data_IF_100135491948
#
_entry.id   IF_100135491948
#
_cell.length_a   1.000
_cell.length_b   1.000
_cell.length_c   1.000
_cell.angle_alpha   90.00
_cell.angle_beta   90.00
_cell.angle_gamma   90.00
#
_symmetry.space_group_name_H-M   'P 1'
#
loop_
_entity.id
_entity.type
_entity.pdbx_description
1 polymer ?
#
# COMPACT_ATOMS: atom_id res chain seq x y z
N UNK A 1 15.29 49.83 2.92
CA UNK A 1 14.87 48.42 2.36
C UNK A 1 13.41 48.47 2.50
N UNK A 2 12.78 48.34 1.55
CA UNK A 2 11.56 49.67 1.42
C UNK A 2 10.08 48.01 2.57
N UNK A 3 9.44 48.53 3.54
CA UNK A 3 8.42 47.12 3.77
C UNK A 3 7.79 46.61 2.53
N UNK A 4 7.76 46.80 1.38
CA UNK A 4 7.36 46.42 0.52
C UNK A 4 7.84 45.24 0.16
N UNK A 5 9.27 44.86 0.19
CA UNK A 5 10.19 44.55 -0.62
C UNK A 5 10.05 42.84 0.90
N UNK A 6 9.70 43.54 1.87
CA UNK A 6 10.02 42.22 3.00
C UNK A 6 8.16 41.56 2.94
N UNK A 7 7.38 42.18 2.59
CA UNK A 7 6.25 41.75 2.59
C UNK A 7 6.18 40.76 0.87
N UNK A 8 7.15 41.24 0.20
CA UNK A 8 7.31 40.46 -1.30
C UNK A 8 8.08 39.07 -0.70
N UNK A 9 8.88 39.41 0.06
CA UNK A 9 9.79 38.19 0.66
C UNK A 9 8.67 37.09 1.53
N UNK A 10 8.05 37.61 2.12
CA UNK A 10 7.00 36.89 2.69
C UNK A 10 6.32 36.06 1.83
N UNK A 11 5.55 36.67 1.15
CA UNK A 11 4.89 36.28 0.40
C UNK A 11 5.46 34.84 -0.22
N UNK A 12 6.34 35.14 -0.99
CA UNK A 12 7.52 34.17 -1.61
C UNK A 12 7.83 32.97 -0.55
N UNK A 13 8.34 33.02 0.62
CA UNK A 13 8.22 32.35 1.77
C UNK A 13 6.90 31.36 1.73
N UNK A 14 5.84 32.19 1.85
CA UNK A 14 4.43 30.98 1.95
C UNK A 14 4.13 30.50 0.32
N UNK A 15 3.80 31.36 -0.54
CA UNK A 15 3.84 30.03 -1.79
C UNK A 15 5.57 28.63 -1.82
N UNK A 16 6.43 29.16 -1.00
CA UNK A 16 7.59 27.76 -1.20
C UNK A 16 7.20 26.92 -0.05
N UNK A 17 6.27 27.16 1.49
CA UNK A 17 5.89 26.38 2.17
C UNK A 17 4.51 25.33 1.35
N UNK A 18 3.91 26.30 0.56
CA UNK A 18 2.76 25.84 0.26
C UNK A 18 3.27 24.14 -0.78
N UNK A 19 4.51 24.80 -1.51
CA UNK A 19 5.04 23.34 -2.61
C UNK A 19 5.87 22.80 -1.95
N UNK A 20 6.87 22.82 -0.49
CA UNK A 20 7.14 21.68 0.39
C UNK A 20 6.42 20.96 1.11
N UNK A 21 5.00 21.43 1.22
CA UNK A 21 3.76 20.48 1.79
C UNK A 21 3.11 19.73 1.06
N UNK A 22 3.06 20.01 -0.12
CA UNK A 22 2.06 18.98 -1.74
C UNK A 22 3.10 17.72 -1.50
N UNK A 23 4.77 18.78 -1.79
CA UNK A 23 5.89 17.58 -2.37
C UNK A 23 5.91 16.43 -0.91
N UNK A 24 5.76 16.53 0.30
CA UNK A 24 5.70 15.98 1.38
C UNK A 24 4.91 14.61 1.78
N UNK A 25 3.57 15.64 0.60
CA UNK A 25 2.31 14.49 1.07
C UNK A 25 2.31 13.41 -0.15
N UNK A 26 2.97 14.36 -1.28
CA UNK A 26 3.63 12.87 -2.33
C UNK A 26 4.47 12.01 -1.97
N UNK A 27 5.44 12.28 -1.15
CA UNK A 27 6.35 11.61 -0.51
C UNK A 27 5.45 10.48 0.47
N UNK A 28 4.99 11.19 1.42
CA UNK A 28 3.46 10.47 2.42
C UNK A 28 3.05 9.63 1.49
N UNK A 29 1.83 9.83 0.96
CA UNK A 29 1.18 8.90 -0.08
C UNK A 29 2.17 7.73 -1.21
N UNK A 30 3.67 7.86 -1.04
CA UNK A 30 4.81 7.05 -1.66
C UNK A 30 5.07 6.24 -0.29
N UNK A 31 4.82 6.48 0.69
CA UNK A 31 5.87 6.13 2.14
C UNK A 31 5.42 5.50 3.60
N UNK A 32 3.77 6.06 3.56
CA UNK A 32 3.00 5.81 4.74
C UNK A 32 1.54 5.35 4.82
N UNK A 33 1.60 4.25 5.00
CA UNK A 33 0.40 4.11 5.88
C UNK A 33 1.01 3.28 7.21
N UNK A 34 0.56 3.22 8.18
CA UNK A 34 0.77 2.42 9.17
C UNK A 34 0.68 1.00 8.88
N UNK A 35 1.11 0.19 7.81
CA UNK A 35 0.05 -1.10 7.60
C UNK A 35 0.23 -2.05 8.72
N UNK A 36 -0.97 -2.40 9.25
CA UNK A 36 -0.79 -3.03 10.65
C UNK A 36 -0.58 -4.65 9.94
N UNK A 37 -0.07 -5.05 8.32
CA UNK A 37 0.46 -5.95 7.95
C UNK A 37 1.94 -5.75 6.99
N UNK A 38 3.16 -6.64 7.71
CA UNK A 38 4.20 -6.60 6.46
C UNK A 38 4.34 -6.29 4.99
N UNK A 39 4.95 -5.97 4.61
CA UNK A 39 5.06 -5.60 2.92
C UNK A 39 5.04 -6.83 2.31
N UNK A 40 5.51 -8.20 2.79
CA UNK A 40 5.59 -9.86 2.36
C UNK A 40 4.78 -10.68 3.72
N UNK A 41 3.64 -11.51 3.41
CA UNK A 41 3.33 -11.86 4.38
C UNK A 41 3.42 -13.37 3.94
N UNK A 42 3.15 -13.78 5.51
CA UNK A 42 3.10 -15.54 5.62
C UNK A 42 1.80 -15.44 5.26
N UNK A 43 1.20 -17.13 5.24
CA UNK A 43 -0.13 -17.23 5.32
C UNK A 43 -0.82 -16.85 6.73
N UNK A 44 -0.33 -17.21 7.90
CA UNK A 44 -0.56 -16.29 9.12
C UNK A 44 -1.33 -14.88 9.26
N UNK A 45 -0.48 -13.84 8.09
CA UNK A 45 -1.00 -12.70 8.08
C UNK A 45 -1.83 -12.90 6.79
N UNK A 46 -1.84 -13.40 6.13
CA UNK A 46 -2.97 -13.06 4.88
C UNK A 46 -4.53 -14.53 5.75
N UNK A 47 -4.05 -15.12 6.42
CA UNK A 47 -5.15 -15.32 7.51
C UNK A 47 -6.67 -14.40 8.02
N UNK A 48 -4.95 -14.01 8.57
CA UNK A 48 -5.72 -12.46 9.53
C UNK A 48 -6.29 -11.29 8.30
N UNK A 49 -5.75 -11.61 7.30
CA UNK A 49 -6.75 -10.19 6.46
C UNK A 49 -8.05 -10.44 5.61
N UNK A 50 -7.78 -12.28 5.53
CA UNK A 50 -9.04 -12.27 4.43
C UNK A 50 -9.86 -12.98 5.47
N UNK A 51 -9.67 -13.49 6.75
CA UNK A 51 -10.79 -13.53 7.71
C UNK A 51 -11.24 -15.26 7.45
N UNK A 52 -9.95 -16.20 7.02
CA UNK A 52 -10.38 -17.13 7.05
C UNK A 52 -9.14 -17.87 7.28
N UNK A 53 -9.85 -19.58 7.60
CA UNK A 53 -9.12 -20.68 8.43
C UNK A 53 -7.79 -21.06 7.49
N UNK A 54 -6.97 -21.93 8.11
CA UNK A 54 -5.80 -22.19 7.62
C UNK A 54 -6.33 -23.04 5.73
N UNK A 55 -7.07 -23.73 6.27
CA UNK A 55 -7.58 -24.64 5.39
C UNK A 55 -8.06 -24.50 3.93
N UNK A 56 -9.00 -23.15 3.84
CA UNK A 56 -9.13 -22.53 3.30
C UNK A 56 -7.93 -21.81 2.44
N UNK A 57 -7.31 -20.73 3.36
CA UNK A 57 -5.91 -20.34 3.02
C UNK A 57 -5.14 -21.61 1.75
N UNK A 58 -4.91 -22.72 2.29
CA UNK A 58 -3.78 -23.22 2.05
C UNK A 58 -4.45 -23.66 0.23
N UNK A 59 -5.83 -23.40 0.51
CA UNK A 59 -6.45 -23.68 -0.99
C UNK A 59 -6.71 -22.79 -2.07
N UNK A 60 -6.95 -21.29 -1.47
CA UNK A 60 -6.29 -20.34 -2.06
C UNK A 60 -5.13 -20.41 -2.73
N UNK A 61 -3.90 -20.34 -1.95
CA UNK A 61 -2.60 -19.84 -2.48
C UNK A 61 -2.36 -21.25 -3.51
N UNK A 62 -3.01 -22.50 -3.76
CA UNK A 62 -3.05 -23.19 -4.82
C UNK A 62 -3.79 -23.30 -6.04
N UNK A 63 -4.74 -21.73 -6.25
CA UNK A 63 -5.38 -21.35 -7.28
C UNK A 63 -4.52 -20.78 -8.30
N UNK A 64 -4.53 -20.91 -9.34
CA UNK A 64 -4.02 -20.26 -10.79
C UNK A 64 -4.29 -18.69 -10.20
N UNK A 65 -3.03 -17.92 -10.24
CA UNK A 65 -3.08 -16.44 -10.52
C UNK A 65 -3.08 -16.10 -9.43
N UNK A 66 -3.17 -16.75 -7.73
CA UNK A 66 -3.21 -16.45 -6.86
C UNK A 66 -1.49 -15.87 -5.86
N UNK A 67 -1.21 -15.11 -5.66
CA UNK A 67 -0.07 -14.21 -6.02
C UNK A 67 0.98 -14.39 -5.36
N UNK A 68 1.27 -15.99 -4.71
CA UNK A 68 1.98 -16.44 -3.76
C UNK A 68 3.59 -16.97 -4.48
N UNK A 69 4.62 -16.68 -3.48
CA UNK A 69 5.55 -17.37 -4.19
C UNK A 69 6.11 -18.05 -3.28
N UNK A 70 6.72 -19.55 -3.49
CA UNK A 70 6.93 -20.57 -2.71
C UNK A 70 8.27 -20.57 -2.64
N UNK A 71 9.02 -20.93 -1.75
CA UNK A 71 10.67 -21.24 -1.42
C UNK A 71 10.95 -22.07 -0.22
N UNK A 72 10.76 -23.23 -1.13
CA UNK A 72 11.00 -24.20 -0.51
C UNK A 72 9.49 -24.57 0.57
N UNK A 73 9.81 -24.53 1.76
CA UNK A 73 8.10 -24.88 2.67
C UNK A 73 7.79 -23.53 3.18
N UNK A 74 8.43 -22.26 2.63
CA UNK A 74 7.82 -21.01 3.24
C UNK A 74 6.66 -20.48 1.80
N UNK A 75 6.01 -19.65 2.06
CA UNK A 75 5.22 -19.74 1.46
C UNK A 75 5.12 -17.57 1.64
N UNK A 76 5.24 -17.03 0.48
CA UNK A 76 6.12 -15.53 1.01
C UNK A 76 4.45 -15.04 0.05
N UNK A 77 4.12 -13.98 0.25
CA UNK A 77 2.56 -13.51 -0.55
C UNK A 77 3.13 -11.62 -0.05
N UNK A 78 3.39 -11.11 -1.59
CA UNK A 78 3.56 -9.65 -1.18
C UNK A 78 2.07 -9.11 -1.25
N UNK A 79 2.28 -8.27 -0.06
CA UNK A 79 0.98 -7.72 0.19
C UNK A 79 0.09 -6.85 -0.43
N UNK A 80 0.23 -6.21 -1.49
CA UNK A 80 -0.10 -5.20 -2.57
C UNK A 80 -0.43 -6.16 -3.31
N UNK A 81 0.17 -6.80 -4.03
CA UNK A 81 -0.21 -8.30 -5.06
C UNK A 81 -1.40 -8.52 -4.71
N UNK A 82 -1.51 -8.76 -3.25
CA UNK A 82 -2.60 -9.59 -3.01
C UNK A 82 -3.73 -8.81 -2.87
N UNK A 83 -3.82 -7.72 -2.52
CA UNK A 83 -4.91 -6.68 -2.08
C UNK A 83 -5.26 -6.52 -4.14
N UNK A 84 -4.44 -6.24 -4.59
CA UNK A 84 -4.81 -6.23 -6.33
C UNK A 84 -5.66 -7.49 -6.75
N UNK A 85 -4.93 -8.76 -6.25
CA UNK A 85 -6.10 -9.77 -6.93
C UNK A 85 -7.15 -10.12 -6.58
N UNK A 86 -7.32 -9.26 -4.92
CA UNK A 86 -8.96 -9.69 -4.48
C UNK A 86 -9.38 -8.24 -5.23
N UNK A 87 -9.45 -7.22 -5.83
CA UNK A 87 -9.74 -6.39 -6.31
C UNK A 87 -10.22 -6.54 -7.93
N UNK A 88 -9.25 -7.86 -8.71
CA UNK A 88 -9.10 -8.26 -9.45
C UNK A 88 -9.97 -8.83 -9.56
N UNK A 89 -10.50 -10.23 -8.11
CA UNK A 89 -11.49 -10.98 -8.47
C UNK A 89 -12.68 -10.92 -7.83
N UNK A 90 -12.86 -9.72 -7.32
CA UNK A 90 -13.84 -9.07 -6.79
C UNK A 90 -15.01 -8.40 -8.11
N UNK A 91 -14.69 -8.41 -8.95
CA UNK A 91 -15.39 -8.72 -10.04
C UNK A 91 -15.81 -10.10 -10.08
N UNK A 92 -16.58 -10.99 -9.50
CA UNK A 92 -17.07 -12.17 -9.42
C UNK A 92 -16.56 -13.15 -10.99
N UNK A 93 -16.35 -14.38 -11.25
CA UNK A 93 -16.65 -14.35 -12.23
C UNK A 93 -18.30 -14.20 -13.36
N UNK A 94 -18.20 -13.63 -14.14
CA UNK A 94 -19.24 -13.70 -14.97
C UNK A 94 -20.03 -15.04 -14.96
N UNK A 95 -20.77 -15.54 -14.50
CA UNK A 95 -21.77 -16.19 -14.71
C UNK A 95 -22.74 -15.74 -15.73
#
# INVERSE_FOLDING_TARGET
MSVEKFLTELTQLTELLEKVTDKLERIASTHSEDHEFPAVLRIQDAMKILGVGRNTMYKLVKQPGFPARQFDKVILIPRDRLFEWLDETGRGPSN
#
